data_IF_879272088279
#
_entry.id   IF_879272088279
#
_cell.length_a   1.000
_cell.length_b   1.000
_cell.length_c   1.000
_cell.angle_alpha   90.00
_cell.angle_beta   90.00
_cell.angle_gamma   90.00
#
_symmetry.space_group_name_H-M   'P 1'
#
loop_
_entity.id
_entity.type
_entity.pdbx_description
1 polymer ?
#
# COMPACT_ATOMS: atom_id res chain seq x y z
N UNK A 1 23.36 3.93 -13.97
CA UNK A 1 23.18 4.51 -12.64
C UNK A 1 23.93 5.58 -12.17
N UNK A 2 23.23 6.81 -12.42
CA UNK A 2 24.34 7.91 -12.21
C UNK A 2 23.84 8.09 -10.89
N UNK A 3 25.05 8.09 -9.57
CA UNK A 3 24.52 8.42 -8.18
C UNK A 3 24.53 10.13 -8.43
N UNK A 4 23.49 10.41 -7.59
CA UNK A 4 23.04 12.03 -7.86
C UNK A 4 24.02 12.75 -6.95
N UNK A 5 24.66 13.69 -7.90
CA UNK A 5 25.45 14.52 -7.22
C UNK A 5 25.47 15.21 -6.26
N UNK A 6 26.45 15.17 -5.40
CA UNK A 6 25.66 15.84 -4.08
C UNK A 6 26.24 17.26 -4.70
N UNK A 7 25.44 18.25 -4.97
CA UNK A 7 25.11 19.68 -5.09
C UNK A 7 25.83 20.18 -4.18
N UNK A 8 26.91 20.73 -3.92
CA UNK A 8 28.08 21.66 -3.21
C UNK A 8 27.21 23.30 -3.03
N UNK A 9 26.77 23.60 -2.43
CA UNK A 9 25.97 24.75 -2.68
C UNK A 9 27.19 26.10 -2.62
N UNK A 10 28.24 26.04 -2.21
CA UNK A 10 29.45 27.02 -2.09
C UNK A 10 29.92 26.89 -3.42
N UNK A 11 30.38 26.37 -4.54
CA UNK A 11 30.87 26.04 -5.31
C UNK A 11 30.19 27.00 -6.85
N UNK A 12 31.08 28.01 -6.91
CA UNK A 12 30.52 29.27 -8.07
C UNK A 12 30.90 28.59 -9.46
N UNK A 13 30.85 27.92 -9.98
CA UNK A 13 30.88 27.23 -11.37
C UNK A 13 30.04 27.65 -12.21
N UNK A 14 30.85 28.40 -13.69
CA UNK A 14 30.31 28.90 -14.52
C UNK A 14 29.23 27.76 -15.16
N UNK A 15 29.26 26.62 -14.80
CA UNK A 15 28.55 25.51 -14.87
C UNK A 15 27.09 24.97 -13.99
N UNK A 16 27.70 26.06 -12.56
CA UNK A 16 26.15 25.72 -11.78
C UNK A 16 25.20 25.70 -12.49
N UNK A 17 24.37 24.53 -11.54
CA UNK A 17 22.96 24.63 -11.84
C UNK A 17 22.13 25.83 -11.71
N UNK A 18 21.44 25.87 -12.39
CA UNK A 18 20.77 27.21 -12.48
C UNK A 18 19.38 27.35 -11.38
N UNK A 19 18.72 27.72 -11.26
CA UNK A 19 17.56 27.50 -10.67
C UNK A 19 16.19 26.81 -10.96
N UNK A 20 16.17 26.75 -12.41
CA UNK A 20 15.45 26.24 -13.07
C UNK A 20 15.90 24.82 -13.27
N UNK A 21 17.21 24.47 -13.53
CA UNK A 21 17.85 23.09 -13.55
C UNK A 21 17.26 22.32 -12.45
N UNK A 22 17.42 22.73 -11.01
CA UNK A 22 17.02 22.11 -9.72
C UNK A 22 15.67 22.12 -9.70
N UNK A 23 14.84 23.04 -10.09
CA UNK A 23 13.02 22.89 -10.22
C UNK A 23 12.95 21.67 -10.98
N UNK A 24 13.67 21.17 -12.31
CA UNK A 24 13.09 20.39 -12.64
C UNK A 24 13.68 18.65 -12.50
N UNK A 25 15.20 19.18 -12.14
CA UNK A 25 15.76 17.78 -11.12
C UNK A 25 14.66 17.40 -9.93
N UNK A 26 14.26 18.62 -9.17
CA UNK A 26 13.22 17.83 -7.71
C UNK A 26 12.11 17.43 -8.56
N UNK A 27 11.63 18.26 -9.33
CA UNK A 27 10.60 17.04 -10.14
C UNK A 27 10.32 16.46 -11.28
N UNK A 28 11.62 15.74 -11.23
CA UNK A 28 12.13 14.06 -12.16
C UNK A 28 12.39 13.04 -10.84
N UNK A 29 12.98 13.61 -9.82
CA UNK A 29 12.74 12.95 -8.67
C UNK A 29 11.54 12.17 -7.68
N UNK A 30 10.74 13.93 -7.48
CA UNK A 30 9.23 13.13 -6.96
C UNK A 30 8.15 12.28 -8.28
N UNK A 31 8.53 12.63 -9.36
CA UNK A 31 8.25 11.68 -10.27
C UNK A 31 8.74 10.18 -10.22
N UNK A 32 10.00 10.01 -10.34
CA UNK A 32 10.64 9.06 -10.10
C UNK A 32 10.22 8.50 -8.57
N UNK A 33 10.21 8.80 -7.56
CA UNK A 33 9.50 8.43 -6.16
C UNK A 33 7.88 7.84 -6.49
N UNK A 34 7.25 8.64 -7.12
CA UNK A 34 5.87 8.10 -7.23
C UNK A 34 5.61 6.83 -7.99
N UNK A 35 6.78 6.88 -9.16
CA UNK A 35 6.40 5.75 -10.12
C UNK A 35 6.99 4.54 -9.44
N UNK A 36 7.91 4.87 -8.50
CA UNK A 36 8.47 3.06 -7.70
C UNK A 36 7.57 3.24 -6.52
N UNK A 37 6.68 3.97 -6.56
CA UNK A 37 5.63 3.76 -4.95
C UNK A 37 4.76 2.75 -5.81
N UNK A 38 4.04 3.39 -6.74
CA UNK A 38 3.14 2.99 -7.26
C UNK A 38 3.36 1.22 -8.19
N UNK A 39 4.86 1.24 -8.40
CA UNK A 39 5.09 -0.38 -8.70
C UNK A 39 5.36 -1.06 -7.49
N UNK A 40 5.27 -0.77 -6.61
CA UNK A 40 5.57 -1.41 -5.37
C UNK A 40 3.77 -1.39 -4.66
N UNK A 41 3.30 -0.84 -4.79
CA UNK A 41 1.71 -0.72 -4.69
C UNK A 41 0.76 -2.01 -5.52
N UNK A 42 1.28 -2.19 -6.98
CA UNK A 42 1.03 -3.52 -7.65
C UNK A 42 1.72 -4.85 -7.58
N UNK A 43 3.26 -4.65 -6.84
CA UNK A 43 3.84 -5.59 -6.18
C UNK A 43 3.12 -6.59 -5.08
N UNK A 44 2.65 -5.59 -4.05
CA UNK A 44 2.00 -6.00 -3.01
C UNK A 44 0.39 -6.52 -3.37
N UNK A 45 -0.43 -6.16 -4.01
CA UNK A 45 -1.25 -6.77 -4.73
C UNK A 45 -1.05 -8.08 -5.29
N UNK A 46 -0.25 -8.16 -6.38
CA UNK A 46 0.18 -9.24 -7.14
C UNK A 46 0.32 -10.40 -5.71
N UNK A 47 1.43 -9.93 -5.03
CA UNK A 47 1.92 -10.31 -3.42
C UNK A 47 0.83 -11.24 -2.63
N UNK A 48 0.09 -10.35 -2.86
CA UNK A 48 -1.43 -10.89 -1.89
C UNK A 48 -2.37 -12.16 -2.64
N UNK A 49 -2.35 -11.63 -3.65
CA UNK A 49 -3.08 -12.45 -4.64
C UNK A 49 -2.23 -13.71 -4.86
N UNK A 50 -1.09 -13.85 -4.71
CA UNK A 50 -0.45 -15.33 -4.87
C UNK A 50 -0.36 -16.18 -3.63
N UNK A 51 -0.45 -15.00 -2.72
CA UNK A 51 -0.84 -15.95 -0.80
C UNK A 51 -2.30 -16.00 -0.72
N UNK A 52 -2.96 -16.99 -1.67
CA UNK A 52 -4.43 -16.73 -0.73
C UNK A 52 -4.45 -17.63 0.78
N UNK A 53 -5.40 -17.79 1.42
CA UNK A 53 -5.84 -18.65 2.57
C UNK A 53 -6.02 -19.99 1.93
N UNK A 54 -5.62 -20.96 2.18
CA UNK A 54 -5.56 -22.41 1.72
C UNK A 54 -6.23 -23.05 3.00
N UNK A 55 -7.17 -24.14 2.56
CA UNK A 55 -8.54 -24.59 3.84
C UNK A 55 -7.29 -25.36 4.93
N UNK A 56 -7.28 -24.85 5.83
CA UNK A 56 -6.33 -25.32 6.99
C UNK A 56 -4.88 -24.21 7.36
N UNK A 57 -5.24 -23.64 6.54
CA UNK A 57 -4.28 -21.99 6.86
C UNK A 57 -4.66 -21.35 8.59
N UNK A 58 -3.92 -20.53 8.79
CA UNK A 58 -4.22 -19.52 9.69
C UNK A 58 -3.96 -18.08 8.83
N UNK A 59 -4.95 -17.25 8.80
CA UNK A 59 -5.61 -15.93 8.09
C UNK A 59 -5.56 -14.83 8.88
N UNK A 60 -5.35 -13.56 8.61
CA UNK A 60 -5.47 -12.44 9.37
C UNK A 60 -6.91 -12.45 8.67
N UNK A 61 -7.87 -12.87 9.97
CA UNK A 61 -9.50 -12.80 9.62
C UNK A 61 -9.75 -11.76 9.32
N UNK A 62 -10.42 -11.08 7.81
CA UNK A 62 -11.22 -10.38 7.84
C UNK A 62 -13.06 -10.91 8.63
N UNK A 63 -13.37 -10.25 9.29
CA UNK A 63 -15.13 -10.61 9.85
C UNK A 63 -15.79 -11.52 8.74
N UNK A 64 -16.80 -11.73 8.55
CA UNK A 64 -17.46 -12.35 7.41
C UNK A 64 -18.93 -11.62 8.22
N UNK A 65 -20.00 -11.07 7.32
CA UNK A 65 -20.94 -10.67 7.24
C UNK A 65 -21.93 -12.16 7.73
N UNK A 66 -21.78 -12.20 8.99
CA UNK A 66 -22.87 -13.34 9.62
C UNK A 66 -24.21 -13.35 9.25
N UNK A 67 -24.28 -14.14 8.43
CA UNK A 67 -25.68 -14.87 8.48
C UNK A 67 -26.74 -15.89 8.84
N UNK A 68 -27.05 -15.62 9.77
CA UNK A 68 -27.14 -16.42 10.70
C UNK A 68 -29.09 -16.82 10.24
N UNK A 69 -29.22 -18.37 9.74
CA UNK A 69 -30.43 -18.31 9.52
C UNK A 69 -31.34 -18.33 10.48
N UNK A 70 -32.09 -17.67 10.39
CA UNK A 70 -33.29 -18.04 12.18
C UNK A 70 -33.03 -16.56 12.53
N UNK A 71 -32.09 -15.49 12.38
CA UNK A 71 -31.92 -14.26 13.14
C UNK A 71 -32.78 -13.53 12.21
N UNK A 72 -33.03 -12.28 13.09
CA UNK A 72 -33.29 -11.02 11.94
C UNK A 72 -31.88 -10.75 11.21
N UNK A 73 -32.22 -10.15 10.18
CA UNK A 73 -31.08 -9.81 8.96
C UNK A 73 -30.29 -8.27 9.67
N UNK A 74 -28.81 -8.60 10.52
CA UNK A 74 -28.18 -7.58 10.57
C UNK A 74 -28.33 -6.70 9.56
N UNK A 75 -27.71 -5.34 10.51
CA UNK A 75 -27.38 -4.25 9.34
C UNK A 75 -25.92 -4.54 8.36
N UNK A 76 -25.97 -5.93 8.15
CA UNK A 76 -24.27 -6.35 7.10
C UNK A 76 -23.30 -5.94 8.00
N UNK A 77 -23.24 -5.27 9.47
CA UNK A 77 -21.93 -4.41 10.13
C UNK A 77 -21.37 -6.11 10.29
N UNK A 78 -20.12 -5.94 10.86
CA UNK A 78 -19.21 -7.11 11.22
C UNK A 78 -19.39 -6.88 12.81
N UNK A 79 -19.90 -8.23 13.07
CA UNK A 79 -19.62 -9.03 14.20
C UNK A 79 -18.96 -9.13 15.61
N UNK A 80 -17.97 -8.56 15.44
CA UNK A 80 -16.29 -8.25 16.36
C UNK A 80 -16.21 -7.43 17.26
N UNK A 81 -16.16 -7.35 18.96
CA UNK A 81 -15.50 -6.37 19.94
C UNK A 81 -13.71 -5.96 19.62
N UNK A 82 -13.51 -6.48 18.49
CA UNK A 82 -11.93 -6.14 17.83
C UNK A 82 -11.62 -5.17 16.56
N UNK A 83 -11.13 -4.17 16.63
CA UNK A 83 -11.07 -3.07 15.90
C UNK A 83 -10.09 -3.59 14.58
N UNK A 84 -8.76 -4.30 15.32
CA UNK A 84 -8.11 -5.28 14.58
C UNK A 84 -8.78 -5.89 13.26
N UNK A 85 -10.14 -6.91 13.69
CA UNK A 85 -10.35 -7.73 12.41
C UNK A 85 -11.32 -6.78 11.59
N UNK A 86 -12.22 -5.38 12.25
CA UNK A 86 -12.77 -4.95 11.08
C UNK A 86 -12.19 -4.21 9.95
N UNK A 87 -10.78 -3.75 10.12
CA UNK A 87 -9.77 -2.92 9.35
C UNK A 87 -9.70 -4.00 8.23
N UNK A 88 -9.90 -5.24 8.38
CA UNK A 88 -9.66 -6.27 7.54
C UNK A 88 -11.10 -6.77 6.48
N UNK A 89 -12.25 -6.28 6.65
CA UNK A 89 -13.57 -6.52 6.36
C UNK A 89 -13.71 -5.96 4.76
N UNK A 90 -13.98 -6.93 3.56
CA UNK A 90 -14.27 -6.48 2.31
C UNK A 90 -13.22 -6.77 1.19
N UNK A 91 -12.04 -7.35 2.11
CA UNK A 91 -10.66 -8.19 0.92
C UNK A 91 -10.84 -9.26 1.73
N UNK A 92 -10.12 -9.79 -0.07
CA UNK A 92 -9.38 -11.35 0.27
C UNK A 92 -8.47 -11.61 1.16
N UNK A 93 -8.88 -12.66 1.84
CA UNK A 93 -8.25 -13.07 2.68
C UNK A 93 -6.65 -13.71 2.26
N UNK A 94 -5.56 -13.41 3.22
CA UNK A 94 -4.31 -13.89 2.90
C UNK A 94 -3.91 -15.08 3.90
N UNK A 95 -2.98 -15.28 3.45
CA UNK A 95 -2.43 -16.54 4.15
C UNK A 95 -1.59 -15.21 5.51
N UNK A 96 -1.66 -16.05 6.70
CA UNK A 96 -1.08 -15.48 7.88
C UNK A 96 0.46 -15.37 7.75
N UNK A 97 0.91 -16.08 7.08
CA UNK A 97 2.91 -16.26 7.00
C UNK A 97 2.97 -15.38 5.53
N UNK A 98 2.18 -14.78 4.91
CA UNK A 98 2.69 -13.86 3.65
C UNK A 98 3.47 -12.54 4.06
N UNK A 99 2.98 -12.02 5.43
CA UNK A 99 3.77 -10.71 5.76
C UNK A 99 4.39 -10.16 5.58
N UNK A 100 5.08 -11.35 7.01
CA UNK A 100 7.33 -11.59 7.01
C UNK A 100 7.82 -11.65 5.86
N UNK A 101 7.49 -12.41 4.86
CA UNK A 101 8.44 -12.70 3.57
C UNK A 101 8.60 -11.12 2.87
N UNK A 102 7.35 -10.38 2.97
CA UNK A 102 7.01 -9.06 1.98
C UNK A 102 7.87 -8.12 2.69
N UNK A 103 7.60 -8.16 4.39
CA UNK A 103 8.05 -7.12 5.23
C UNK A 103 9.82 -7.65 4.81
N UNK A 104 10.36 -8.29 4.84
CA UNK A 104 12.05 -8.83 4.91
C UNK A 104 12.47 -8.18 3.56
N UNK A 105 11.79 -8.75 2.69
CA UNK A 105 12.32 -7.69 1.10
C UNK A 105 11.71 -6.81 0.76
N UNK A 106 10.95 -6.21 1.71
CA UNK A 106 11.13 -4.58 1.82
C UNK A 106 11.27 -3.60 2.83
N UNK A 107 12.61 -4.29 3.29
CA UNK A 107 12.95 -3.77 4.31
C UNK A 107 12.64 -2.94 5.36
N UNK A 108 11.55 -3.64 6.01
CA UNK A 108 10.09 -3.52 6.73
C UNK A 108 10.13 -4.45 8.46
N UNK A 109 9.28 -3.62 8.90
CA UNK A 109 9.00 -4.88 9.93
C UNK A 109 7.71 -5.19 9.43
N UNK A 110 7.43 -6.88 10.09
CA UNK A 110 6.55 -7.43 9.72
C UNK A 110 5.00 -7.32 10.36
N UNK A 111 5.03 -6.53 11.06
CA UNK A 111 3.73 -5.11 11.43
C UNK A 111 3.17 -4.04 10.37
N UNK A 112 4.58 -3.54 9.85
CA UNK A 112 4.79 -3.06 9.01
C UNK A 112 4.38 -3.33 7.25
N UNK A 113 4.80 -4.54 6.99
CA UNK A 113 4.19 -5.11 6.16
C UNK A 113 3.06 -5.88 5.59
N UNK A 114 2.26 -6.42 7.18
CA UNK A 114 0.83 -6.68 7.22
C UNK A 114 0.05 -5.54 6.96
N UNK A 115 0.63 -4.07 7.78
CA UNK A 115 -0.37 -2.63 7.09
C UNK A 115 0.03 -2.37 5.85
N UNK A 116 0.96 -2.31 5.33
CA UNK A 116 1.32 -2.26 3.86
C UNK A 116 0.19 -2.67 2.56
N UNK A 117 0.33 -4.23 2.97
CA UNK A 117 -0.48 -5.16 1.95
C UNK A 117 -2.47 -5.13 2.55
N UNK A 118 -2.66 -5.19 3.82
CA UNK A 118 -3.78 -4.09 4.18
C UNK A 118 -4.42 -2.93 3.38
N UNK A 119 -3.29 -1.79 3.60
CA UNK A 119 -4.39 -1.33 2.75
C UNK A 119 -4.26 -1.10 1.51
N UNK A 120 -3.28 -1.37 0.52
CA UNK A 120 -3.53 -2.25 -0.67
C UNK A 120 -4.32 -2.96 -1.31
N UNK A 121 -4.57 -3.32 -0.32
CA UNK A 121 -6.31 -4.01 -0.96
C UNK A 121 -7.80 -3.30 -0.45
N UNK A 122 -7.45 -2.65 0.87
CA UNK A 122 -8.79 -2.11 0.79
C UNK A 122 -8.80 -0.64 0.11
N UNK A 123 -7.43 -0.03 -0.97
CA UNK A 123 -7.86 0.74 -1.78
C UNK A 123 -7.97 0.35 -2.95
N UNK A 124 -7.44 -1.22 -3.43
CA UNK A 124 -7.93 -1.66 -4.13
C UNK A 124 -9.53 -2.50 -4.52
N UNK A 125 -10.07 -2.56 -3.57
CA UNK A 125 -11.52 -3.35 -3.57
C UNK A 125 -12.67 -2.49 -2.63
N UNK A 126 -12.36 -1.67 -1.66
CA UNK A 126 -13.07 -0.94 -1.34
C UNK A 126 -13.10 0.72 -1.93
N UNK A 127 -12.49 1.29 -2.33
CA UNK A 127 -12.05 2.50 -2.87
C UNK A 127 -11.62 3.06 -3.76
N UNK A 128 -12.50 2.28 -5.06
CA UNK A 128 -12.42 2.02 -6.46
C UNK A 128 -12.18 3.33 -7.24
N UNK A 129 -12.71 4.66 -6.30
CA UNK A 129 -12.25 6.04 -6.69
C UNK A 129 -10.73 6.26 -6.48
N UNK A 130 -10.26 6.01 -5.41
CA UNK A 130 -8.84 6.20 -4.87
C UNK A 130 -7.94 5.48 -5.58
N UNK A 131 -8.34 4.22 -5.78
CA UNK A 131 -7.71 3.04 -6.75
C UNK A 131 -7.00 3.48 -8.25
N UNK A 132 -8.64 4.38 -8.97
CA UNK A 132 -8.12 4.85 -9.94
C UNK A 132 -7.35 6.33 -10.03
N UNK A 133 -7.47 6.92 -9.35
CA UNK A 133 -6.17 8.35 -9.29
C UNK A 133 -4.85 7.97 -8.69
N UNK A 134 -4.50 6.60 -7.90
CA UNK A 134 -3.39 6.29 -7.53
C UNK A 134 -2.63 4.90 -9.13
N UNK A 135 -3.44 4.52 -9.83
CA UNK A 135 -3.26 4.18 -11.23
C UNK A 135 -2.69 4.97 -12.11
N UNK A 136 -3.56 6.06 -11.83
CA UNK A 136 -3.59 7.00 -13.18
C UNK A 136 -2.40 8.15 -12.16
N UNK A 137 -1.21 7.47 -11.29
CA UNK A 137 -0.43 8.47 -11.27
C UNK A 137 -0.71 9.57 -10.82
N UNK A 138 -2.32 10.07 -10.14
CA UNK A 138 -2.59 11.53 -10.10
C UNK A 138 -2.41 11.95 -8.40
N UNK A 139 -2.49 10.49 -7.39
CA UNK A 139 -2.54 10.39 -6.00
C UNK A 139 -0.89 9.48 -5.34
N UNK A 140 -0.04 9.98 -4.58
CA UNK A 140 0.85 9.13 -4.32
C UNK A 140 0.40 8.16 -3.77
N UNK A 141 0.94 6.73 -3.46
CA UNK A 141 0.30 5.74 -3.15
C UNK A 141 0.37 5.70 -1.16
N UNK A 142 1.89 6.63 -0.76
CA UNK A 142 1.61 7.11 0.66
C UNK A 142 0.48 7.84 0.99
N UNK A 143 -0.05 8.67 0.27
CA UNK A 143 -1.20 9.56 0.85
C UNK A 143 -2.37 8.51 0.62
N UNK A 144 -2.78 7.61 0.04
CA UNK A 144 -3.54 6.83 -0.50
C UNK A 144 -3.54 5.79 0.54
N UNK A 145 -2.70 5.43 1.21
CA UNK A 145 -3.05 4.46 2.22
C UNK A 145 -3.19 5.37 3.67
N UNK A 146 -3.30 6.47 3.71
CA UNK A 146 -3.70 7.53 5.20
C UNK A 146 -5.44 7.24 5.31
N UNK A 147 -5.61 7.22 4.37
CA UNK A 147 -7.14 6.71 4.62
C UNK A 147 -8.03 5.29 3.90
N UNK A 148 -6.55 5.00 3.96
CA UNK A 148 -7.60 3.32 3.75
C UNK A 148 -7.40 2.93 5.22
#
# INVERSE_FOLDING_TARGET
>A
MTAGAIIDPHEVDDNAPTPSDLIAEICAAKAAENAAGLRMFHLAIAWAHAHPETPGDQSWKAPRASYVTGEPMGDGAPSTGDLDEVQWFGIPPIAWSAAAPFAAANAMSTAGGKAFLRDCLVIRHRMPRVYAKVVAGKVAVWRARRIA
#
